data_IF_170174282241
#
_entry.id   IF_170174282241
#
_cell.length_a   1.000
_cell.length_b   1.000
_cell.length_c   1.000
_cell.angle_alpha   90.00
_cell.angle_beta   90.00
_cell.angle_gamma   90.00
#
_symmetry.space_group_name_H-M   'P 1'
#
loop_
_entity.id
_entity.type
_entity.pdbx_description
1 polymer ?
#
# COMPACT_ATOMS: atom_id res chain seq x y z
N UNK A 1 14.00 23.08 12.71
CA UNK A 1 12.34 22.95 12.30
C UNK A 1 12.37 22.52 11.22
N UNK A 2 11.60 20.70 11.21
CA UNK A 2 11.93 19.97 10.07
C UNK A 2 10.24 20.89 9.62
N UNK A 3 10.31 21.00 8.01
CA UNK A 3 8.91 21.43 7.15
C UNK A 3 7.87 20.66 7.73
N UNK A 4 6.92 20.79 8.13
CA UNK A 4 5.68 20.48 8.39
C UNK A 4 5.04 20.37 7.65
N UNK A 5 4.96 20.22 6.37
CA UNK A 5 3.97 20.49 5.38
C UNK A 5 4.29 19.41 4.17
N UNK A 6 5.13 18.68 4.08
CA UNK A 6 5.32 17.05 3.24
C UNK A 6 4.22 16.11 3.41
N UNK A 7 4.18 15.29 2.52
CA UNK A 7 3.31 14.20 2.53
C UNK A 7 4.65 13.13 2.95
N UNK A 8 3.96 12.14 4.22
CA UNK A 8 4.94 11.35 4.52
C UNK A 8 4.12 10.00 5.28
N UNK A 9 4.83 8.61 4.94
CA UNK A 9 4.27 7.60 5.57
C UNK A 9 4.65 7.70 6.75
N UNK A 10 4.15 7.17 7.76
CA UNK A 10 4.22 7.04 9.43
C UNK A 10 4.97 5.96 9.72
N UNK A 11 6.13 6.14 8.87
CA UNK A 11 7.05 4.59 9.43
C UNK A 11 8.55 5.57 9.70
N UNK A 12 9.08 4.22 10.69
CA UNK A 12 10.55 4.86 11.25
C UNK A 12 11.40 5.60 9.71
N UNK A 13 12.42 6.90 10.12
CA UNK A 13 13.25 7.19 9.28
C UNK A 13 14.24 6.20 8.52
N UNK A 14 14.35 5.08 9.02
CA UNK A 14 14.63 4.18 8.55
C UNK A 14 14.57 3.14 7.89
N UNK A 15 13.41 3.00 7.53
CA UNK A 15 12.53 2.08 6.97
C UNK A 15 11.84 3.15 5.44
N UNK A 16 11.86 4.71 5.47
CA UNK A 16 11.80 5.59 4.83
C UNK A 16 12.69 5.68 4.41
N UNK A 17 13.88 5.51 4.62
CA UNK A 17 15.23 5.43 3.87
C UNK A 17 15.20 4.11 2.62
N UNK A 18 14.52 3.64 2.80
CA UNK A 18 15.17 2.06 2.26
C UNK A 18 14.33 1.77 0.78
N UNK A 19 14.97 1.39 -0.26
CA UNK A 19 14.42 1.10 -1.47
C UNK A 19 12.95 0.47 -1.42
N UNK A 20 11.96 0.71 -2.02
CA UNK A 20 11.01 -0.71 -2.15
C UNK A 20 11.27 -1.86 -1.70
N UNK A 21 12.22 -2.51 -2.70
CA UNK A 21 12.68 -3.60 -2.54
C UNK A 21 13.18 -3.97 -0.92
N UNK A 22 14.22 -3.49 -0.72
CA UNK A 22 14.72 -3.25 0.66
C UNK A 22 13.92 -3.40 1.69
N UNK A 23 12.63 -2.36 1.85
CA UNK A 23 11.64 -2.64 2.39
C UNK A 23 10.20 -3.35 2.37
N UNK A 24 10.56 -4.73 1.33
CA UNK A 24 9.83 -5.33 1.35
C UNK A 24 9.08 -5.94 2.24
N UNK A 25 9.82 -6.78 3.03
CA UNK A 25 9.12 -7.21 4.28
C UNK A 25 8.39 -6.77 5.25
N UNK A 26 8.89 -5.04 5.79
CA UNK A 26 8.43 -4.14 6.42
C UNK A 26 6.49 -3.96 5.88
N UNK A 27 6.81 -3.75 4.15
CA UNK A 27 5.29 -3.83 3.92
C UNK A 27 4.27 -4.74 3.67
N UNK A 28 5.27 -6.09 3.46
CA UNK A 28 4.36 -7.17 3.63
C UNK A 28 3.45 -7.13 5.10
N UNK A 29 4.71 -7.05 5.98
CA UNK A 29 3.74 -7.41 7.79
C UNK A 29 3.17 -6.15 7.89
N UNK A 30 2.55 -5.02 7.32
CA UNK A 30 1.72 -4.17 7.02
C UNK A 30 0.94 -4.39 6.50
N UNK A 31 0.89 -4.84 5.16
CA UNK A 31 0.00 -5.08 4.22
C UNK A 31 -0.91 -6.38 4.20
N UNK A 32 -0.19 -7.66 4.82
CA UNK A 32 -0.99 -8.72 5.46
C UNK A 32 -1.34 -8.38 6.52
N UNK A 33 -1.30 -7.31 7.33
CA UNK A 33 -1.91 -7.62 8.71
C UNK A 33 -3.30 -7.79 8.76
N UNK A 34 -4.45 -8.35 9.22
CA UNK A 34 -5.61 -8.38 8.97
C UNK A 34 -6.38 -7.97 10.16
N UNK A 35 -6.35 -6.52 10.02
CA UNK A 35 -7.00 -5.63 11.03
C UNK A 35 -8.38 -4.70 10.67
N UNK A 36 -9.32 -5.20 11.83
CA UNK A 36 -10.59 -4.66 11.63
C UNK A 36 -10.58 -3.03 11.72
N UNK A 37 -10.39 -2.59 10.20
CA UNK A 37 -10.41 -1.45 10.19
C UNK A 37 -11.76 -1.00 9.60
N UNK A 38 -12.30 0.27 10.28
CA UNK A 38 -13.80 0.68 10.00
C UNK A 38 -14.46 0.65 8.30
N UNK A 39 -13.58 0.95 6.97
CA UNK A 39 -14.00 1.40 6.03
C UNK A 39 -13.45 0.46 5.44
N UNK A 40 -13.84 -0.17 4.30
CA UNK A 40 -13.69 -1.10 3.02
C UNK A 40 -13.37 -0.57 2.11
N UNK A 41 -12.50 -0.27 0.76
CA UNK A 41 -12.59 0.64 -0.33
C UNK A 41 -12.32 -1.25 -1.32
N UNK A 42 -13.48 -1.41 -2.10
CA UNK A 42 -13.46 -2.41 -3.19
C UNK A 42 -13.53 -1.49 -4.68
N UNK A 43 -13.26 -1.84 -6.06
CA UNK A 43 -13.61 -1.75 -7.21
C UNK A 43 -15.17 -2.65 -7.45
N UNK A 44 -15.81 -1.16 -8.03
CA UNK A 44 -16.89 -1.42 -8.78
C UNK A 44 -17.51 -2.36 -9.20
N UNK A 45 -16.43 -3.04 -9.75
CA UNK A 45 -16.65 -4.25 -10.68
C UNK A 45 -16.83 -5.59 -9.51
N UNK A 46 -16.18 -5.53 -8.71
CA UNK A 46 -16.25 -6.70 -7.83
C UNK A 46 -17.53 -6.66 -7.01
N UNK A 47 -18.18 -4.90 -6.61
CA UNK A 47 -19.67 -4.60 -6.34
C UNK A 47 -20.47 -5.44 -6.99
N UNK A 48 -20.44 -5.44 -8.33
CA UNK A 48 -21.67 -5.73 -9.49
C UNK A 48 -21.10 -7.03 -9.61
N UNK A 49 -20.38 -7.49 -9.66
CA UNK A 49 -20.09 -9.44 -9.85
C UNK A 49 -20.96 -10.27 -9.77
N UNK A 50 -21.80 -11.05 -10.16
CA UNK A 50 -22.95 -11.73 -10.42
C UNK A 50 -22.38 -12.85 -9.45
N UNK A 51 -21.04 -13.37 -9.61
CA UNK A 51 -20.52 -14.33 -8.94
C UNK A 51 -19.73 -14.02 -8.04
N UNK A 52 -19.53 -14.60 -6.35
CA UNK A 52 -18.53 -14.68 -5.17
C UNK A 52 -17.08 -14.38 -5.75
N UNK A 53 -16.84 -13.17 -5.97
CA UNK A 53 -15.32 -13.07 -6.23
C UNK A 53 -14.74 -12.85 -4.68
N UNK A 54 -13.92 -13.98 -4.73
CA UNK A 54 -13.35 -13.79 -3.69
C UNK A 54 -12.25 -13.05 -3.44
N UNK A 55 -12.12 -12.16 -2.34
CA UNK A 55 -11.46 -10.79 -2.38
C UNK A 55 -10.14 -10.78 -1.37
N UNK A 56 -8.99 -10.37 -1.70
CA UNK A 56 -7.67 -10.47 -0.76
C UNK A 56 -8.15 -8.53 -0.04
N UNK A 57 -7.74 -8.94 1.66
CA UNK A 57 -7.81 -7.68 1.95
C UNK A 57 -6.55 -7.44 2.11
N UNK A 58 -6.05 -6.07 2.08
CA UNK A 58 -4.90 -5.36 1.83
C UNK A 58 -4.87 -4.21 2.63
N UNK A 59 -4.13 -4.16 3.76
CA UNK A 59 -4.02 -3.11 4.64
C UNK A 59 -2.78 -1.93 3.82
N UNK A 60 -3.13 -0.75 4.12
CA UNK A 60 -2.44 0.43 3.81
C UNK A 60 -1.15 0.84 4.78
N UNK A 61 -0.56 1.29 4.41
CA UNK A 61 0.66 2.21 5.31
C UNK A 61 -0.09 3.24 5.31
N UNK A 62 -0.04 4.09 6.84
CA UNK A 62 -0.43 5.44 7.50
C UNK A 62 0.31 6.28 6.72
N UNK A 63 -0.40 7.41 6.47
CA UNK A 63 0.43 8.79 6.07
C UNK A 63 -0.28 10.23 6.61
N UNK A 64 0.88 11.14 6.59
CA UNK A 64 0.20 12.19 6.93
C UNK A 64 -0.63 13.03 6.34
N UNK A 65 -1.38 12.64 4.82
CA UNK A 65 -2.32 13.29 4.45
C UNK A 65 -3.16 11.80 3.62
N UNK A 66 -3.65 10.88 5.25
CA UNK A 66 -4.32 9.39 3.76
C UNK A 66 -3.47 8.30 4.32
N UNK A 67 -3.43 7.27 3.64
CA UNK A 67 -2.59 5.64 3.56
C UNK A 67 -2.31 5.77 2.07
N UNK A 68 -0.99 4.80 1.79
CA UNK A 68 -0.76 4.55 0.81
C UNK A 68 -0.95 2.90 1.07
N UNK A 69 -1.14 2.29 0.10
CA UNK A 69 -0.63 0.62 -0.40
C UNK A 69 0.52 0.56 -1.70
N UNK A 70 0.81 -0.85 -1.48
CA UNK A 70 1.86 -1.21 -2.64
C UNK A 70 0.55 -2.23 -3.32
N UNK A 71 -0.16 -2.15 -4.05
CA UNK A 71 -0.86 -2.91 -4.83
C UNK A 71 -0.43 -4.35 -5.67
N UNK A 72 0.46 -4.06 -6.38
CA UNK A 72 1.20 -5.56 -7.16
C UNK A 72 2.36 -5.15 -6.89
N UNK A 73 3.18 -5.97 -7.21
CA UNK A 73 4.35 -5.99 -7.45
C UNK A 73 5.24 -6.53 -8.51
N UNK A 74 6.08 -6.75 -9.14
CA UNK A 74 6.58 -7.32 -10.74
C UNK A 74 7.76 -7.41 -10.13
N UNK A 75 8.05 -8.86 -10.34
CA UNK A 75 9.16 -9.84 -10.16
C UNK A 75 10.45 -10.19 -11.43
N UNK A 76 11.52 -9.88 -11.30
CA UNK A 76 12.33 -11.40 -12.33
C UNK A 76 11.68 -12.43 -12.00
N UNK A 77 10.66 -13.06 -13.22
CA UNK A 77 10.08 -14.39 -13.21
C UNK A 77 11.31 -15.16 -13.40
N UNK A 78 13.01 -15.14 -13.74
CA UNK A 78 13.22 -16.20 -13.71
C UNK A 78 14.77 -16.40 -12.85
N UNK A 79 14.70 -15.31 -11.92
CA UNK A 79 15.47 -15.01 -10.72
C UNK A 79 14.39 -15.79 -9.46
N UNK A 80 13.13 -14.69 -9.55
CA UNK A 80 12.73 -15.71 -8.40
C UNK A 80 11.76 -17.36 -9.11
N UNK A 81 11.71 -18.03 -9.87
CA UNK A 81 11.12 -19.07 -10.21
C UNK A 81 12.69 -19.90 -9.77
N UNK A 82 14.36 -19.61 -10.10
CA UNK A 82 15.27 -20.06 -9.68
C UNK A 82 15.40 -20.38 -7.99
N UNK A 83 15.08 -19.28 -7.55
CA UNK A 83 14.58 -19.34 -5.64
C UNK A 83 14.06 -20.28 -5.02
N UNK A 84 12.66 -20.12 -6.18
CA UNK A 84 11.53 -21.48 -5.13
C UNK A 84 12.14 -22.50 -5.77
N UNK A 85 12.57 -22.69 -7.25
CA UNK A 85 12.38 -24.45 -7.49
C UNK A 85 13.86 -25.37 -6.43
N UNK A 86 14.40 -24.87 -6.21
CA UNK A 86 15.19 -25.41 -4.90
C UNK A 86 14.59 -25.77 -3.90
N UNK A 87 13.43 -24.96 -3.26
CA UNK A 87 12.60 -24.83 -1.92
C UNK A 87 11.14 -26.04 -2.35
N UNK A 88 10.70 -26.12 -3.70
CA UNK A 88 9.93 -26.89 -3.95
C UNK A 88 10.15 -28.11 -4.32
N UNK A 89 11.41 -28.49 -4.66
CA UNK A 89 11.53 -29.68 -5.21
C UNK A 89 10.49 -29.62 -6.79
N UNK A 90 10.95 -28.46 -7.29
CA UNK A 90 9.95 -28.29 -8.77
C UNK A 90 11.44 -28.11 -9.56
N UNK A 91 10.67 -28.19 -10.91
CA UNK A 91 11.98 -27.54 -12.17
C UNK A 91 11.60 -26.05 -12.16
N UNK A 92 12.76 -25.41 -12.64
CA UNK A 92 12.02 -23.68 -12.77
C UNK A 92 11.63 -23.30 -13.97
N UNK A 93 11.81 -24.40 -14.99
CA UNK A 93 10.67 -23.88 -16.01
C UNK A 93 9.55 -24.33 -16.19
N UNK A 94 8.48 -25.01 -14.77
CA UNK A 94 7.57 -25.19 -14.49
C UNK A 94 7.48 -23.62 -13.96
N UNK A 95 7.47 -23.35 -12.91
CA UNK A 95 7.63 -22.10 -11.96
C UNK A 95 7.53 -20.73 -12.79
N UNK A 96 9.09 -20.38 -13.57
CA UNK A 96 9.07 -19.39 -14.92
C UNK A 96 7.83 -19.30 -15.46
N UNK A 97 7.00 -20.73 -16.35
CA UNK A 97 5.48 -20.98 -17.03
C UNK A 97 4.81 -20.14 -16.38
N UNK A 98 4.53 -20.71 -15.16
CA UNK A 98 3.85 -19.96 -14.05
C UNK A 98 3.35 -18.26 -13.74
N UNK A 99 4.58 -18.17 -13.34
CA UNK A 99 5.01 -16.84 -12.73
C UNK A 99 4.90 -15.93 -14.60
N UNK A 100 5.37 -16.00 -15.53
CA UNK A 100 4.93 -15.43 -16.97
C UNK A 100 3.53 -15.52 -17.28
N UNK A 101 2.66 -15.83 -16.65
CA UNK A 101 1.06 -16.69 -16.54
C UNK A 101 0.29 -15.48 -15.59
N UNK A 102 1.07 -14.92 -14.63
CA UNK A 102 0.46 -13.80 -13.34
C UNK A 102 0.07 -14.77 -12.37
N UNK A 103 0.50 -16.18 -12.38
CA UNK A 103 -0.34 -16.23 -10.96
C UNK A 103 0.62 -16.54 -9.67
N UNK A 104 0.06 -15.77 -8.61
CA UNK A 104 0.04 -15.42 -7.20
C UNK A 104 1.06 -16.49 -7.05
N UNK A 105 2.05 -16.20 -6.24
CA UNK A 105 3.10 -16.98 -5.44
C UNK A 105 2.65 -17.57 -4.08
N UNK A 106 1.39 -16.92 -3.68
CA UNK A 106 0.89 -18.14 -2.13
C UNK A 106 0.07 -18.93 -2.93
N UNK A 107 -0.11 -18.85 -4.41
CA UNK A 107 -0.85 -20.17 -5.32
C UNK A 107 0.22 -21.16 -5.75
N UNK A 108 1.12 -20.85 -6.05
CA UNK A 108 2.15 -21.75 -6.41
C UNK A 108 3.16 -22.29 -5.23
N UNK A 109 3.12 -21.87 -4.00
CA UNK A 109 4.48 -22.19 -3.12
C UNK A 109 3.05 -22.04 -1.89
N UNK A 110 3.27 -23.34 -0.60
CA UNK A 110 2.66 -23.11 0.17
C UNK A 110 2.77 -22.01 1.29
N UNK A 111 2.70 -21.41 2.24
CA UNK A 111 2.60 -20.06 2.90
C UNK A 111 4.04 -20.38 3.54
N UNK A 112 4.03 -21.95 4.30
CA UNK A 112 5.92 -21.64 4.61
C UNK A 112 6.93 -21.64 3.90
N UNK A 113 6.55 -22.11 2.72
CA UNK A 113 7.55 -21.88 1.50
C UNK A 113 8.04 -20.61 1.39
N UNK A 114 6.80 -19.86 1.06
CA UNK A 114 7.07 -18.36 0.70
C UNK A 114 7.85 -17.67 1.97
N UNK A 115 7.59 -17.46 3.25
CA UNK A 115 7.65 -17.38 4.27
C UNK A 115 9.22 -17.56 4.73
N UNK A 116 9.32 -18.51 4.31
CA UNK A 116 11.18 -19.24 4.45
C UNK A 116 11.85 -18.29 3.21
N UNK A 117 10.93 -17.98 2.06
CA UNK A 117 12.14 -16.82 0.81
C UNK A 117 12.41 -15.79 1.90
N UNK A 118 13.94 -15.58 2.04
CA UNK A 118 14.39 -14.34 2.54
C UNK A 118 15.09 -13.83 1.39
N UNK A 119 14.83 -12.39 0.90
CA UNK A 119 15.14 -11.43 -0.13
C UNK A 119 13.86 -11.89 -1.11
N UNK A 120 13.03 -11.87 -1.01
CA UNK A 120 12.01 -11.97 -2.56
C UNK A 120 11.92 -10.17 -2.78
N UNK A 121 12.29 -9.07 -2.03
CA UNK A 121 12.59 -7.99 -2.09
C UNK A 121 13.74 -8.13 -3.34
N UNK A 122 14.37 -8.79 -3.38
CA UNK A 122 16.12 -9.01 -4.46
C UNK A 122 15.58 -8.91 -6.25
N UNK A 123 14.53 -9.68 -6.64
CA UNK A 123 13.58 -10.25 -7.19
C UNK A 123 12.95 -9.31 -8.06
N UNK A 124 12.52 -8.17 -6.84
CA UNK A 124 11.49 -6.90 -7.21
C UNK A 124 12.03 -5.90 -8.49
N UNK A 125 11.21 -5.69 -9.56
CA UNK A 125 11.97 -5.05 -10.57
C UNK A 125 11.05 -3.58 -10.36
N UNK A 126 9.76 -3.77 -10.46
CA UNK A 126 8.85 -2.57 -10.68
C UNK A 126 7.59 -3.02 -9.22
N UNK A 127 6.94 -1.97 -9.05
CA UNK A 127 5.07 -1.79 -8.08
C UNK A 127 4.63 -0.85 -8.79
N UNK A 128 3.14 -1.11 -8.26
CA UNK A 128 2.02 -0.29 -8.66
C UNK A 128 1.50 0.20 -7.03
N UNK A 129 1.35 1.27 -7.08
CA UNK A 129 0.61 2.01 -5.58
C UNK A 129 -0.51 3.30 -5.70
N UNK A 130 -1.35 2.86 -4.68
CA UNK A 130 -2.72 3.89 -4.47
C UNK A 130 -2.00 4.31 -3.45
N UNK A 131 -2.72 5.45 -3.85
CA UNK A 131 -2.65 6.40 -2.06
C UNK A 131 -4.17 6.67 -2.26
N UNK A 132 -3.95 6.75 -0.84
CA UNK A 132 -6.01 7.46 -0.73
C UNK A 132 -5.94 8.77 0.22
N UNK A 133 -5.94 10.02 -0.28
CA UNK A 133 -5.92 11.10 0.23
C UNK A 133 -7.40 12.03 0.75
N UNK A 134 -8.24 12.32 1.91
CA UNK A 134 -8.40 12.62 2.50
C UNK A 134 -8.89 14.19 1.75
N UNK A 135 -10.11 14.68 1.56
CA UNK A 135 -10.02 16.12 0.85
C UNK A 135 -10.77 16.74 1.81
N UNK A 136 -10.59 17.91 1.63
CA UNK A 136 -11.10 19.23 2.27
C UNK A 136 -12.40 20.00 1.64
N UNK A 137 -12.67 20.59 1.72
CA UNK A 137 -13.63 21.84 1.15
C UNK A 137 -12.41 22.67 -0.64
N UNK A 138 -13.01 22.34 -1.58
CA UNK A 138 -12.50 22.50 -2.92
C UNK A 138 -12.73 21.92 -3.44
N UNK A 139 -12.33 22.18 -4.85
CA UNK A 139 -12.54 21.48 -6.47
C UNK A 139 -10.97 20.57 -6.15
N UNK A 140 -11.37 19.60 -6.67
CA UNK A 140 -10.10 18.50 -7.31
C UNK A 140 -10.37 19.24 -8.87
N UNK A 141 -9.23 19.93 -9.49
CA UNK A 141 -8.60 19.83 -10.77
C UNK A 141 -7.80 18.53 -11.58
N UNK A 142 -8.73 18.08 -12.08
CA UNK A 142 -8.65 16.98 -12.94
C UNK A 142 -7.19 17.28 -13.47
N UNK A 143 -7.56 18.21 -14.44
CA UNK A 143 -5.55 18.89 -15.42
C UNK A 143 -4.14 19.05 -14.43
N UNK A 144 -4.85 19.35 -13.12
CA UNK A 144 -3.47 18.99 -12.09
C UNK A 144 -3.12 17.88 -11.73
N UNK A 145 -3.75 17.09 -11.56
CA UNK A 145 -3.36 15.69 -11.18
C UNK A 145 -3.05 15.01 -12.63
N UNK A 146 -3.43 15.27 -13.88
CA UNK A 146 -2.93 14.90 -15.42
C UNK A 146 -1.60 15.40 -15.97
N UNK A 147 -1.39 16.94 -15.05
CA UNK A 147 0.21 17.42 -15.43
C UNK A 147 1.42 16.53 -14.85
N UNK A 148 0.96 15.66 -13.50
CA UNK A 148 1.71 14.83 -13.17
C UNK A 148 2.28 13.76 -13.70
N UNK A 149 3.85 13.48 -14.56
CA UNK A 149 3.35 12.25 -15.66
C UNK A 149 3.69 10.77 -14.95
N UNK A 150 3.87 10.72 -13.95
CA UNK A 150 3.96 9.57 -12.93
C UNK A 150 2.89 9.00 -12.46
N UNK A 151 1.55 9.83 -12.80
CA UNK A 151 0.22 9.81 -11.83
C UNK A 151 -0.57 9.07 -13.78
N UNK A 152 -1.00 7.61 -13.25
CA UNK A 152 -1.39 6.73 -14.02
C UNK A 152 -2.59 6.57 -14.41
N UNK A 153 -3.31 7.11 -12.72
CA UNK A 153 -4.86 7.03 -12.84
C UNK A 153 -5.53 7.53 -11.28
N UNK A 154 -6.60 8.14 -11.47
CA UNK A 154 -7.14 9.33 -10.34
C UNK A 154 -8.32 8.55 -10.12
N UNK A 155 -9.26 8.90 -8.99
CA UNK A 155 -10.62 8.71 -8.55
C UNK A 155 -10.80 9.31 -7.62
N UNK A 156 -12.03 9.87 -7.57
CA UNK A 156 -12.80 10.77 -6.46
C UNK A 156 -13.88 9.93 -5.94
N UNK A 157 -13.74 9.51 -4.75
CA UNK A 157 -15.03 8.88 -4.44
C UNK A 157 -15.58 9.36 -2.69
N UNK A 158 -16.52 9.56 -2.54
CA UNK A 158 -17.25 9.85 -1.55
C UNK A 158 -17.86 8.59 -0.50
N UNK A 159 -17.38 9.15 1.05
CA UNK A 159 -17.47 7.71 1.59
C UNK A 159 -17.29 8.61 3.21
N UNK A 160 -17.57 7.68 4.49
CA UNK A 160 -17.27 7.86 5.21
C UNK A 160 -15.94 7.14 5.89
N UNK A 161 -15.06 8.27 6.27
CA UNK A 161 -13.61 8.01 6.72
C UNK A 161 -13.33 8.27 8.05
N UNK A 162 -12.87 7.10 8.64
CA UNK A 162 -12.15 7.65 10.25
C UNK A 162 -10.84 8.13 9.82
N UNK A 163 -10.84 9.36 10.72
CA UNK A 163 -9.88 9.91 10.59
C UNK A 163 -9.05 10.38 12.33
N UNK A 164 -7.54 10.56 11.65
CA UNK A 164 -6.92 10.64 13.18
C UNK A 164 -6.32 12.05 12.77
N UNK A 165 -5.11 12.96 13.67
CA UNK A 165 -4.58 13.40 13.34
C UNK A 165 -2.78 12.66 13.66
N UNK A 166 -2.25 12.90 12.48
CA UNK A 166 -1.14 12.69 11.93
C UNK A 166 -0.13 12.14 13.51
N UNK A 167 0.41 13.09 14.12
CA UNK A 167 0.78 12.89 15.21
C UNK A 167 0.32 12.45 16.29
N UNK A 168 -1.16 11.66 16.47
CA UNK A 168 -1.43 10.48 17.40
C UNK A 168 -0.44 9.23 16.81
N UNK A 169 -1.02 9.51 16.13
CA UNK A 169 -0.29 7.92 14.80
C UNK A 169 1.35 7.76 15.19
N UNK A 170 1.86 9.37 14.45
CA UNK A 170 3.62 8.88 15.04
C UNK A 170 3.96 8.75 16.61
N UNK A 171 3.05 9.06 17.23
CA UNK A 171 3.35 8.90 19.23
C UNK A 171 3.02 7.20 18.70
N UNK A 172 2.17 6.50 18.82
CA UNK A 172 2.46 5.12 18.53
C UNK A 172 3.21 4.55 17.82
N UNK A 173 3.82 4.57 16.51
CA UNK A 173 5.19 4.33 15.88
C UNK A 173 6.42 4.61 17.09
N UNK A 174 6.28 5.69 17.64
CA UNK A 174 7.98 5.53 18.52
C UNK A 174 8.05 5.07 19.79
N UNK A 175 6.44 4.45 20.26
CA UNK A 175 6.08 3.63 21.37
C UNK A 175 6.49 1.99 20.73
N UNK A 176 6.06 1.85 19.62
CA UNK A 176 6.43 0.21 19.04
C UNK A 176 8.07 -0.03 18.58
N UNK A 177 8.34 -1.56 19.12
CA UNK A 177 9.81 -2.06 18.75
C UNK A 177 9.31 -2.83 17.54
N UNK A 178 8.18 -3.62 17.27
CA UNK A 178 7.65 -4.06 16.24
C UNK A 178 6.56 -3.85 15.24
N UNK A 179 6.68 -4.41 14.30
CA UNK A 179 5.36 -3.91 13.13
C UNK A 179 4.53 -4.29 13.52
N UNK A 180 4.46 -5.90 13.70
CA UNK A 180 3.08 -5.81 14.75
C UNK A 180 2.09 -5.63 15.74
N UNK A 181 3.42 -5.05 16.70
CA UNK A 181 2.69 -4.51 18.09
C UNK A 181 2.00 -3.30 17.68
N UNK A 182 2.66 -2.32 16.63
CA UNK A 182 2.47 -1.38 15.76
C UNK A 182 1.19 -1.19 15.08
N UNK A 183 0.72 -1.93 14.44
CA UNK A 183 -0.73 -2.01 13.81
C UNK A 183 -1.27 -2.38 14.75
N UNK A 184 -1.40 -3.70 16.21
CA UNK A 184 -2.18 -3.68 16.75
C UNK A 184 -2.71 -2.69 17.13
N UNK A 185 -1.59 -1.59 18.04
CA UNK A 185 -1.67 -0.27 18.24
C UNK A 185 -3.12 1.18 17.55
N UNK A 186 -2.43 0.75 15.97
CA UNK A 186 -3.25 1.26 15.33
C UNK A 186 -4.87 0.93 14.96
N UNK A 187 -4.82 -0.29 15.02
CA UNK A 187 -6.38 -1.02 15.19
C UNK A 187 -7.24 -0.58 16.40
N UNK A 188 -6.74 -0.21 17.76
CA UNK A 188 -7.46 -0.34 18.32
C UNK A 188 -7.49 1.44 18.68
N UNK A 189 -6.57 2.09 17.94
CA UNK A 189 -6.60 3.74 17.97
C UNK A 189 -7.86 4.51 17.04
N UNK A 190 -7.55 3.48 15.71
CA UNK A 190 -8.88 4.00 14.59
C UNK A 190 -10.43 3.14 14.94
N UNK A 191 -10.54 2.17 15.78
CA UNK A 191 -11.40 1.29 16.34
C UNK A 191 -12.40 2.66 17.27
N UNK A 192 -11.80 3.47 17.79
CA UNK A 192 -12.02 4.93 18.20
C UNK A 192 -12.30 6.25 17.75
N UNK A 193 -11.56 5.97 16.29
CA UNK A 193 -11.45 6.98 15.18
C UNK A 193 -13.07 7.66 14.90
N UNK A 194 -13.48 9.00 15.29
CA UNK A 194 -14.17 9.99 14.71
C UNK A 194 -14.87 9.43 12.92
N UNK A 195 -15.33 9.38 12.79
CA UNK A 195 -16.25 8.43 11.12
C UNK A 195 -16.55 9.78 10.80
N UNK A 196 -16.06 10.40 9.38
CA UNK A 196 -16.85 11.83 8.53
C UNK A 196 -16.90 11.48 6.91
N UNK A 197 -18.35 11.62 6.93
CA UNK A 197 -18.31 11.89 4.97
C UNK A 197 -17.34 12.76 4.60
N UNK A 198 -16.70 12.22 3.75
CA UNK A 198 -15.30 13.29 3.01
C UNK A 198 -14.98 12.68 1.49
N UNK A 199 -14.83 13.47 0.58
CA UNK A 199 -14.31 13.02 -0.42
C UNK A 199 -12.81 12.43 -0.31
N UNK A 200 -12.79 11.19 -0.88
CA UNK A 200 -11.19 10.43 -1.00
C UNK A 200 -11.21 10.65 -1.99
N UNK A 201 -9.93 10.77 -2.63
CA UNK A 201 -8.87 11.04 -3.83
C UNK A 201 -7.96 9.65 -3.74
N UNK A 202 -8.26 8.86 -4.50
CA UNK A 202 -7.31 7.99 -4.61
C UNK A 202 -6.48 7.76 -6.10
N UNK A 203 -5.09 7.98 -5.74
CA UNK A 203 -4.12 8.46 -7.13
C UNK A 203 -3.19 7.14 -6.99
N UNK A 204 -3.30 6.69 -7.92
CA UNK A 204 -2.75 5.36 -8.71
C UNK A 204 -1.16 5.96 -9.62
N UNK A 205 -0.03 5.40 -9.08
CA UNK A 205 0.79 5.45 -9.95
C UNK A 205 1.88 4.06 -9.86
N UNK A 206 3.00 4.14 -10.78
CA UNK A 206 3.91 2.76 -10.97
C UNK A 206 5.00 3.20 -11.13
N UNK A 207 6.31 2.59 -10.45
CA UNK A 207 7.70 2.86 -9.94
C UNK A 207 8.52 1.63 -10.13
N UNK A 208 10.03 1.58 -9.95
CA UNK A 208 10.91 0.61 -9.79
C UNK A 208 10.85 0.61 -8.64
N UNK A 209 11.30 -0.56 -8.40
CA UNK A 209 11.24 -1.23 -6.71
C UNK A 209 12.51 -0.90 -6.18
N UNK A 210 13.87 -0.60 -7.17
CA UNK A 210 14.89 0.40 -6.54
C UNK A 210 14.72 1.87 -5.68
N UNK A 211 13.40 2.67 -6.38
CA UNK A 211 13.05 3.87 -5.53
C UNK A 211 12.89 3.81 -4.24
N UNK A 212 13.31 4.39 -3.43
CA UNK A 212 13.37 4.90 -2.45
C UNK A 212 11.85 5.33 -1.45
N UNK A 213 11.30 4.88 -0.43
CA UNK A 213 10.05 5.40 0.02
C UNK A 213 9.92 6.71 0.27
N UNK A 214 11.07 7.38 0.54
CA UNK A 214 11.00 8.74 0.49
C UNK A 214 11.33 9.78 -0.81
N UNK A 215 11.27 8.94 -2.01
CA UNK A 215 11.18 9.41 -3.10
C UNK A 215 9.58 8.69 -3.45
N UNK A 216 8.67 7.88 -2.86
CA UNK A 216 7.52 8.03 -3.15
C UNK A 216 6.84 9.02 -2.32
N UNK A 217 7.12 9.49 -0.95
CA UNK A 217 6.79 10.32 -0.32
C UNK A 217 6.47 11.78 -1.10
N UNK A 218 8.03 11.97 -2.33
CA UNK A 218 8.15 13.38 -2.57
C UNK A 218 7.47 13.63 -3.90
N UNK A 219 6.80 11.86 -4.43
CA UNK A 219 5.94 12.18 -5.46
C UNK A 219 4.80 12.90 -5.22
N UNK A 220 3.79 11.72 -3.74
CA UNK A 220 2.81 12.33 -3.75
C UNK A 220 3.00 13.72 -2.60
N UNK A 221 3.52 14.02 -2.39
CA UNK A 221 4.11 15.29 -1.76
C UNK A 221 3.40 16.51 -3.02
N UNK A 222 3.87 16.15 -4.10
CA UNK A 222 3.13 16.87 -5.46
C UNK A 222 1.67 16.89 -5.40
N UNK A 223 1.28 15.86 -5.08
CA UNK A 223 -0.45 15.62 -5.31
C UNK A 223 -1.39 16.46 -4.30
N UNK A 224 -0.29 16.64 -2.79
CA UNK A 224 -0.97 17.30 -1.98
C UNK A 224 -1.06 18.65 -2.12
N UNK A 225 -0.23 19.14 -2.84
CA UNK A 225 0.10 20.75 -3.13
C UNK A 225 -0.69 21.04 -4.23
N UNK A 226 -1.38 20.02 -4.90
CA UNK A 226 -2.46 20.61 -6.01
C UNK A 226 -3.94 20.33 -5.69
N UNK A 227 -4.18 19.30 -4.48
CA UNK A 227 -5.47 19.65 -3.89
C UNK A 227 -5.87 19.56 -2.85
N UNK A 228 -7.15 20.26 -2.87
CA UNK A 228 -7.29 20.54 -0.76
C UNK A 228 -7.18 19.42 0.04
N UNK A 229 -6.18 18.92 0.20
CA UNK A 229 -5.43 17.69 0.81
C UNK A 229 -5.90 17.94 2.24
N UNK A 230 -6.78 17.23 2.90
CA UNK A 230 -6.62 16.94 4.52
C UNK A 230 -5.13 15.94 5.14
N UNK A 231 -4.15 17.02 6.32
CA UNK A 231 -3.58 16.60 6.84
C UNK A 231 -3.93 15.23 7.96
N UNK A 232 -4.62 14.25 7.61
CA UNK A 232 -5.51 13.66 8.62
C UNK A 232 -5.02 11.88 8.09
N UNK A 233 -4.30 11.21 8.84
CA UNK A 233 -4.00 9.80 9.03
C UNK A 233 -5.77 8.77 8.80
N UNK A 234 -5.38 7.65 7.39
CA UNK A 234 -6.61 7.09 7.23
C UNK A 234 -6.32 5.96 7.43
N UNK A 235 -7.49 4.84 8.12
CA UNK A 235 -6.95 3.26 7.76
C UNK A 235 -8.07 2.88 6.74
N UNK A 236 -7.63 1.84 6.45
CA UNK A 236 -8.80 1.15 5.45
C UNK A 236 -8.38 -0.19 5.14
N UNK A 237 -9.51 -1.14 4.83
CA UNK A 237 -9.40 -2.39 4.01
C UNK A 237 -8.96 -2.36 2.88
N UNK A 238 -8.08 -2.33 1.93
CA UNK A 238 -7.99 -2.49 0.75
C UNK A 238 -8.83 -3.91 -0.18
N UNK A 239 -9.68 -3.78 -0.39
CA UNK A 239 -10.37 -5.55 -1.28
C UNK A 239 -9.94 -5.45 -2.57
N UNK A 240 -8.82 -6.31 -3.04
CA UNK A 240 -8.20 -6.55 -4.48
C UNK A 240 -8.84 -8.11 -4.50
N UNK A 241 -9.53 -7.76 -6.04
CA UNK A 241 -9.92 -9.30 -6.74
C UNK A 241 -8.50 -9.96 -6.80
N UNK A 242 -8.21 -11.66 -6.48
CA UNK A 242 -7.34 -12.08 -7.06
C UNK A 242 -7.16 -12.26 -8.26
N UNK A 243 -6.06 -11.91 -8.84
CA UNK A 243 -5.42 -12.16 -10.29
C UNK A 243 -5.27 -13.77 -10.51
#
# INVERSE_FOLDING_TARGET
>A
MANNRGYRLLLSERVRGMSVAEAFDYIDAIQSFRGDWPLALSPSAALEAEKLVELESLTPIPATHGALALVEFYADEEGLASSLAGKLGVSPEVLRSALERGVPLHRLAPPEVVEELEGVGEHLRAFLFEAAVPLGEGDVRGEALASLEWVTDFEVVEVEVPGLDPEVVERELERSQYVGEYMQRLERLFARAETRARRLLLVRGEGEARTRLIDVEALMAQVVERVPALRVAVMYNRLLPPL
#
